data_IF_277574860267
#
_entry.id   IF_277574860267
#
_cell.length_a   1.000
_cell.length_b   1.000
_cell.length_c   1.000
_cell.angle_alpha   90.00
_cell.angle_beta   90.00
_cell.angle_gamma   90.00
#
_symmetry.space_group_name_H-M   'P 1'
#
loop_
_entity.id
_entity.type
_entity.pdbx_description
1 polymer ?
#
# COMPACT_ATOMS: atom_id res chain seq x y z
N UNK A 1 10.41 39.68 -10.70
CA UNK A 1 9.73 37.95 -10.81
C UNK A 1 10.71 37.10 -9.83
N UNK A 2 9.46 36.83 -9.14
CA UNK A 2 9.89 36.10 -7.58
C UNK A 2 9.19 34.84 -7.76
N UNK A 3 10.41 33.68 -8.17
CA UNK A 3 10.65 32.05 -8.23
C UNK A 3 10.22 31.83 -6.27
N UNK A 4 8.63 32.23 -5.79
CA UNK A 4 8.54 31.14 -5.08
C UNK A 4 8.09 29.80 -4.99
N UNK A 5 9.64 28.90 -4.35
CA UNK A 5 9.64 27.47 -4.13
C UNK A 5 9.65 27.63 -2.82
N UNK A 6 7.99 27.22 -2.42
CA UNK A 6 7.71 27.07 -1.04
C UNK A 6 8.21 25.33 -1.18
N UNK A 7 8.59 25.16 -0.54
CA UNK A 7 9.38 23.47 -0.21
C UNK A 7 9.46 24.07 1.47
N UNK A 8 8.04 23.07 2.10
CA UNK A 8 8.48 22.84 3.24
C UNK A 8 9.24 22.39 3.52
N UNK A 9 10.15 22.89 5.00
CA UNK A 9 11.23 22.20 5.40
C UNK A 9 11.79 21.02 5.97
N UNK A 10 10.35 20.79 6.08
CA UNK A 10 10.03 19.75 7.19
C UNK A 10 9.66 18.26 6.73
N UNK A 11 9.29 18.57 5.10
CA UNK A 11 9.10 16.70 5.13
C UNK A 11 9.99 15.86 4.48
N UNK A 12 11.69 16.04 4.79
CA UNK A 12 12.27 15.06 5.19
C UNK A 12 13.29 15.37 6.05
N UNK A 13 13.05 14.93 7.30
CA UNK A 13 14.55 14.29 8.73
C UNK A 13 15.08 13.57 7.73
N UNK A 14 17.13 13.82 7.51
CA UNK A 14 17.83 13.32 7.82
C UNK A 14 18.83 13.41 8.99
N UNK A 15 19.13 11.80 8.86
CA UNK A 15 20.44 11.50 9.64
C UNK A 15 21.68 11.04 9.30
N UNK A 16 22.39 11.53 9.45
CA UNK A 16 24.13 11.69 9.35
C UNK A 16 25.07 10.62 10.53
N UNK A 17 25.19 9.58 9.74
CA UNK A 17 25.86 8.71 11.44
C UNK A 17 27.53 9.17 10.44
N UNK A 18 28.59 9.44 11.45
CA UNK A 18 29.87 9.74 11.19
C UNK A 18 30.62 8.69 12.28
N UNK A 19 30.96 7.64 11.76
CA UNK A 19 31.88 6.46 11.89
C UNK A 19 32.82 5.86 11.33
N UNK A 20 34.20 5.59 11.95
CA UNK A 20 35.28 5.29 11.68
C UNK A 20 35.04 3.89 11.04
N UNK A 21 35.83 3.41 9.80
CA UNK A 21 35.67 2.02 8.98
C UNK A 21 35.50 1.02 9.86
N UNK A 22 36.42 1.36 10.66
CA UNK A 22 37.05 0.51 11.68
C UNK A 22 35.81 -0.19 12.69
N UNK A 23 34.99 1.11 13.14
CA UNK A 23 33.91 1.03 14.05
C UNK A 23 32.50 0.11 13.55
N UNK A 24 32.79 0.61 12.11
CA UNK A 24 31.42 -0.04 11.07
C UNK A 24 31.77 -1.17 10.81
N UNK A 25 32.83 -1.38 10.12
CA UNK A 25 33.00 -2.81 10.36
C UNK A 25 33.22 -4.02 11.42
N UNK A 26 33.14 -3.81 12.61
CA UNK A 26 33.21 -3.99 13.47
C UNK A 26 32.05 -4.30 13.82
N UNK A 27 31.15 -3.42 13.69
CA UNK A 27 29.49 -3.33 14.16
C UNK A 27 28.90 -4.45 13.19
N UNK A 28 28.89 -3.85 12.29
CA UNK A 28 28.62 -4.99 11.06
C UNK A 28 28.63 -6.63 11.40
N UNK A 29 30.06 -6.82 11.51
CA UNK A 29 30.66 -8.37 12.29
C UNK A 29 29.90 -9.22 13.53
N UNK A 30 29.58 -7.97 14.29
CA UNK A 30 28.87 -8.09 15.58
C UNK A 30 27.47 -8.51 15.10
N UNK A 31 27.10 -7.99 14.44
CA UNK A 31 25.70 -7.97 14.10
C UNK A 31 25.76 -9.48 13.32
N UNK A 32 26.56 -9.98 12.28
CA UNK A 32 26.70 -10.97 11.64
C UNK A 32 26.31 -11.90 12.23
N UNK A 33 27.57 -12.50 13.20
CA UNK A 33 27.63 -13.00 14.75
C UNK A 33 26.75 -13.39 15.60
N UNK A 34 25.79 -12.34 15.79
CA UNK A 34 24.21 -12.59 16.96
C UNK A 34 23.23 -13.10 16.21
N UNK A 35 23.03 -12.53 14.29
CA UNK A 35 21.67 -12.97 13.47
C UNK A 35 22.19 -13.52 12.50
N UNK A 36 23.11 -13.99 12.04
CA UNK A 36 23.56 -14.74 10.98
C UNK A 36 23.20 -14.10 9.50
N UNK A 37 22.84 -12.96 9.64
CA UNK A 37 22.20 -11.97 8.45
C UNK A 37 21.79 -10.77 8.80
N UNK A 38 22.36 -9.32 7.34
CA UNK A 38 22.07 -8.88 7.31
C UNK A 38 21.15 -8.47 6.22
N UNK A 39 20.02 -7.61 6.41
CA UNK A 39 19.27 -6.88 4.99
C UNK A 39 19.05 -5.70 4.80
N UNK A 40 19.09 -5.46 3.74
CA UNK A 40 19.22 -3.77 3.30
C UNK A 40 18.16 -3.37 1.98
N UNK A 41 17.64 -2.64 2.36
CA UNK A 41 16.66 -2.17 1.22
C UNK A 41 17.22 -1.33 -0.26
N UNK A 42 17.52 -1.90 -1.38
CA UNK A 42 18.08 -0.54 -2.19
C UNK A 42 17.03 0.74 -2.99
N UNK A 43 17.55 1.21 -3.63
CA UNK A 43 17.13 2.39 -3.98
C UNK A 43 16.55 1.99 -5.11
N UNK A 44 16.04 0.82 -5.83
CA UNK A 44 15.87 -0.30 -6.95
C UNK A 44 14.54 -0.88 -6.44
N UNK A 45 14.50 -0.75 -5.19
CA UNK A 45 12.87 -1.81 -4.64
C UNK A 45 13.51 -3.04 -4.12
N UNK A 46 14.61 -3.26 -4.59
CA UNK A 46 15.33 -4.60 -4.27
C UNK A 46 15.73 -5.00 -2.75
N UNK A 47 15.64 -5.91 -1.84
CA UNK A 47 16.00 -6.27 -1.58
C UNK A 47 17.21 -7.45 -1.18
N UNK A 48 18.56 -6.82 -0.66
CA UNK A 48 19.69 -7.59 -0.75
C UNK A 48 20.11 -7.98 0.81
N UNK A 49 20.72 -9.26 0.90
CA UNK A 49 20.55 -9.92 1.77
C UNK A 49 21.97 -10.22 1.91
N UNK A 50 23.04 -9.98 3.46
CA UNK A 50 24.83 -10.43 4.07
C UNK A 50 24.69 -11.78 4.71
N UNK A 51 24.34 -12.61 4.17
CA UNK A 51 24.72 -14.09 5.28
C UNK A 51 25.73 -14.11 5.67
N UNK A 52 26.00 -14.88 7.26
CA UNK A 52 27.53 -15.17 7.64
C UNK A 52 27.83 -16.85 6.90
N UNK A 53 28.81 -16.18 5.94
CA UNK A 53 29.28 -17.83 5.62
C UNK A 53 30.07 -18.51 6.85
N UNK A 54 30.39 -18.42 7.22
CA UNK A 54 31.52 -18.56 8.61
C UNK A 54 30.87 -20.03 9.08
N UNK A 55 29.78 -20.10 9.28
CA UNK A 55 28.75 -21.06 9.96
C UNK A 55 28.73 -22.30 8.77
N UNK A 56 29.50 -22.33 8.03
CA UNK A 56 28.93 -23.07 6.55
C UNK A 56 27.94 -23.49 5.50
N UNK A 57 28.44 -23.66 4.35
CA UNK A 57 26.74 -23.43 3.27
C UNK A 57 25.72 -23.99 3.61
N UNK A 58 25.54 -25.29 4.76
CA UNK A 58 24.60 -25.90 4.69
C UNK A 58 23.51 -24.73 5.92
N UNK A 59 24.10 -23.79 6.67
CA UNK A 59 23.45 -23.30 7.44
C UNK A 59 22.88 -21.96 6.62
N UNK A 60 23.88 -21.40 5.46
CA UNK A 60 23.56 -19.91 4.81
C UNK A 60 22.26 -20.57 3.72
N UNK A 61 22.41 -21.95 3.36
CA UNK A 61 21.34 -22.42 2.27
C UNK A 61 19.82 -22.48 3.43
N UNK A 62 20.16 -23.21 4.62
CA UNK A 62 18.64 -22.99 5.47
C UNK A 62 17.82 -21.68 5.70
N UNK A 63 19.01 -20.91 6.49
CA UNK A 63 18.45 -19.36 6.30
C UNK A 63 18.16 -18.79 5.01
N UNK A 64 18.34 -18.89 3.29
CA UNK A 64 18.09 -18.91 2.42
C UNK A 64 16.40 -19.56 1.86
N UNK A 65 16.53 -20.26 2.51
CA UNK A 65 14.73 -21.31 2.73
C UNK A 65 14.36 -20.51 3.63
N UNK A 66 14.63 -20.14 4.80
CA UNK A 66 13.54 -19.60 6.00
C UNK A 66 12.99 -18.05 5.78
N UNK A 67 13.68 -17.34 4.43
CA UNK A 67 13.84 -16.46 4.14
C UNK A 67 12.66 -16.18 2.79
N UNK A 68 13.16 -17.39 2.03
CA UNK A 68 11.98 -17.62 0.91
C UNK A 68 10.72 -17.99 1.36
N UNK A 69 10.41 -18.30 2.37
CA UNK A 69 9.22 -18.74 3.34
C UNK A 69 8.45 -17.96 3.57
N UNK A 70 9.26 -17.26 4.54
CA UNK A 70 8.26 -16.19 4.77
C UNK A 70 8.19 -14.74 3.83
N UNK A 71 8.86 -14.72 3.02
CA UNK A 71 8.63 -13.90 1.70
C UNK A 71 7.53 -14.14 0.83
N UNK A 72 7.61 -15.73 0.34
CA UNK A 72 5.99 -16.23 0.25
C UNK A 72 5.00 -16.46 0.38
N UNK A 73 4.86 -16.42 1.93
CA UNK A 73 3.84 -16.64 3.16
C UNK A 73 3.62 -14.88 2.98
N UNK A 74 4.44 -13.93 3.24
CA UNK A 74 3.76 -12.55 3.10
C UNK A 74 3.59 -12.25 1.28
N UNK A 75 3.78 -12.95 0.41
CA UNK A 75 3.25 -12.63 -0.70
C UNK A 75 2.19 -13.25 -1.15
N UNK A 76 1.83 -14.30 -0.24
CA UNK A 76 0.02 -15.32 -0.44
C UNK A 76 -0.57 -14.20 0.88
N UNK A 77 -0.03 -13.80 1.97
CA UNK A 77 -1.25 -13.09 2.76
C UNK A 77 -1.64 -11.73 2.02
N UNK A 78 -0.81 -11.23 1.28
CA UNK A 78 -0.86 -10.04 0.47
C UNK A 78 -2.00 -9.89 -0.68
N UNK A 79 -1.60 -11.27 -1.82
CA UNK A 79 -2.54 -11.96 -2.59
C UNK A 79 -3.61 -11.91 -2.17
N UNK A 80 -4.30 -12.43 -1.13
CA UNK A 80 -5.11 -12.67 0.01
C UNK A 80 -6.17 -11.37 -0.04
N UNK A 81 -5.22 -10.83 0.74
CA UNK A 81 -5.63 -9.68 0.99
C UNK A 81 -6.49 -8.34 -0.26
N UNK A 82 -5.35 -8.94 -0.92
CA UNK A 82 -5.90 -8.02 -2.40
C UNK A 82 -7.33 -8.61 -2.86
N UNK A 83 -7.73 -9.82 -3.22
CA UNK A 83 -8.49 -10.50 -3.69
C UNK A 83 -10.01 -10.18 -2.12
N UNK A 84 -9.86 -10.10 -1.35
CA UNK A 84 -10.77 -9.46 -0.03
C UNK A 84 -11.18 -8.08 -0.52
N UNK A 85 -10.35 -7.57 -0.66
CA UNK A 85 -10.22 -5.87 -1.08
C UNK A 85 -10.88 -6.01 -2.13
N UNK A 86 -11.10 -6.35 -3.58
CA UNK A 86 -11.69 -6.49 -5.00
C UNK A 86 -12.47 -7.28 -4.94
N UNK A 87 -12.93 -8.02 -3.98
CA UNK A 87 -14.66 -8.54 -3.82
C UNK A 87 -15.02 -7.49 -3.25
N UNK A 88 -14.27 -7.14 -1.76
CA UNK A 88 -15.68 -5.37 -1.11
C UNK A 88 -15.72 -4.44 -2.63
N UNK A 89 -14.95 -4.57 -3.11
CA UNK A 89 -14.65 -3.19 -4.52
C UNK A 89 -16.28 -3.16 -5.18
N UNK A 90 -16.29 -4.50 -5.85
CA UNK A 90 -17.05 -5.60 -6.36
C UNK A 90 -18.40 -5.06 -5.68
N UNK A 91 -18.50 -5.73 -4.48
CA UNK A 91 -19.88 -5.96 -3.85
C UNK A 91 -20.33 -4.11 -3.52
N UNK A 92 -19.88 -3.10 -3.42
CA UNK A 92 -19.82 -1.57 -3.03
C UNK A 92 -20.23 -1.16 -4.87
N UNK A 93 -19.81 -1.93 -5.51
CA UNK A 93 -19.94 -0.93 -7.22
C UNK A 93 -21.60 -1.75 -7.42
N UNK A 94 -21.69 -3.34 -6.87
CA UNK A 94 -22.81 -3.47 -7.31
C UNK A 94 -23.79 -2.88 -6.56
N UNK A 95 -24.01 -2.54 -5.41
CA UNK A 95 -24.71 -2.05 -4.65
C UNK A 95 -25.44 -0.73 -4.98
N UNK A 96 -24.52 -0.32 -6.03
CA UNK A 96 -24.54 1.17 -6.92
C UNK A 96 -25.79 0.75 -8.19
N UNK A 97 -25.53 -0.63 -8.18
CA UNK A 97 -26.68 -1.15 -9.52
C UNK A 97 -25.73 -1.02 -11.02
N UNK A 98 -24.52 -0.67 -11.01
CA UNK A 98 -23.61 -0.93 -11.84
C UNK A 98 -23.14 -1.77 -12.74
N UNK A 99 -23.42 -1.93 -13.95
CA UNK A 99 -23.51 -3.11 -14.42
C UNK A 99 -22.01 -3.66 -14.71
N UNK A 100 -22.10 -4.66 -14.73
CA UNK A 100 -20.38 -5.39 -14.50
C UNK A 100 -19.86 -5.00 -16.00
N UNK A 101 -21.11 -5.61 -17.31
CA UNK A 101 -20.38 -6.07 -18.63
C UNK A 101 -19.79 -4.50 -19.09
N UNK A 102 -19.67 -3.42 -18.49
CA UNK A 102 -19.89 -2.01 -18.97
C UNK A 102 -18.15 -1.69 -18.49
N UNK A 103 -17.52 -1.23 -19.49
CA UNK A 103 -15.87 -0.98 -19.41
C UNK A 103 -15.76 0.17 -18.34
N UNK A 104 -16.92 1.25 -18.17
CA UNK A 104 -17.07 1.71 -17.17
C UNK A 104 -16.76 1.40 -15.44
N UNK A 105 -17.08 -0.03 -15.36
CA UNK A 105 -17.30 -0.49 -14.15
C UNK A 105 -16.16 -0.91 -13.64
N UNK A 106 -15.07 -1.38 -14.80
CA UNK A 106 -14.22 -2.15 -15.08
C UNK A 106 -12.86 -0.93 -14.69
N UNK A 107 -12.69 0.10 -15.09
CA UNK A 107 -12.31 1.06 -15.04
C UNK A 107 -12.28 1.69 -13.20
N UNK A 108 -13.50 1.88 -13.03
CA UNK A 108 -13.86 2.73 -11.53
C UNK A 108 -13.46 1.52 -10.74
N UNK A 109 -13.44 -0.15 -10.74
CA UNK A 109 -12.50 -0.94 -9.81
C UNK A 109 -11.39 -0.69 -10.08
N UNK A 110 -10.36 -0.52 -11.05
CA UNK A 110 -9.49 -0.44 -11.04
C UNK A 110 -8.93 1.05 -10.27
N UNK A 111 -9.28 2.14 -10.77
CA UNK A 111 -9.51 3.52 -10.03
C UNK A 111 -9.16 3.33 -8.29
N UNK A 112 -10.63 2.41 -7.86
CA UNK A 112 -10.75 2.51 -6.62
C UNK A 112 -9.36 1.67 -5.58
N UNK A 113 -9.27 0.52 -6.57
CA UNK A 113 -8.16 -0.40 -6.03
C UNK A 113 -6.89 0.28 -5.89
N UNK A 114 -6.60 1.17 -6.72
CA UNK A 114 -5.25 2.32 -7.02
C UNK A 114 -5.01 2.87 -5.90
N UNK A 115 -6.42 4.02 -5.57
CA UNK A 115 -6.77 4.59 -4.49
C UNK A 115 -6.18 4.13 -3.10
N UNK A 116 -6.95 2.95 -3.29
CA UNK A 116 -6.59 2.65 -1.77
C UNK A 116 -5.48 2.17 -1.40
N UNK A 117 -4.69 1.03 -2.59
CA UNK A 117 -3.41 0.73 -2.20
C UNK A 117 -2.44 1.41 -2.40
N UNK A 118 -2.05 2.47 -3.04
CA UNK A 118 -1.13 3.31 -3.18
C UNK A 118 -0.92 4.71 -2.23
N UNK A 119 -2.08 4.58 -1.05
CA UNK A 119 -2.19 6.10 -0.31
C UNK A 119 -2.15 7.36 -1.08
N UNK A 120 -2.65 7.52 -2.30
CA UNK A 120 -2.23 8.35 -3.36
C UNK A 120 -3.42 9.57 -2.91
N UNK A 121 -3.05 10.90 -2.07
CA UNK A 121 -3.38 12.11 -1.80
C UNK A 121 -5.23 11.92 -2.24
N UNK A 122 -6.13 11.81 -1.37
CA UNK A 122 -7.52 12.33 -2.23
C UNK A 122 -8.03 13.72 -2.68
N UNK A 123 -7.30 14.36 -1.71
CA UNK A 123 -6.94 15.98 -2.01
C UNK A 123 -6.50 16.04 -3.31
N UNK A 124 -5.78 15.05 -4.44
CA UNK A 124 -4.92 15.14 -5.76
C UNK A 124 -5.84 14.19 -6.44
N UNK A 125 -7.04 13.89 -6.85
CA UNK A 125 -8.12 13.16 -7.49
C UNK A 125 -7.57 13.77 -8.93
N UNK A 126 -6.58 14.42 -9.03
CA UNK A 126 -5.84 15.19 -10.10
C UNK A 126 -5.83 14.00 -11.28
N UNK A 127 -5.27 14.33 -12.81
CA UNK A 127 -5.17 13.84 -13.41
C UNK A 127 -4.32 12.31 -13.82
N UNK A 128 -3.21 12.20 -13.03
CA UNK A 128 -2.39 11.20 -12.78
C UNK A 128 -3.23 10.03 -12.34
N UNK A 129 -4.14 9.88 -11.79
CA UNK A 129 -5.15 8.61 -11.75
C UNK A 129 -5.53 7.92 -12.98
N UNK A 130 -6.16 8.62 -14.00
CA UNK A 130 -6.92 8.45 -14.93
C UNK A 130 -5.79 8.21 -16.19
N UNK A 131 -4.28 8.46 -15.91
CA UNK A 131 -3.41 8.60 -16.91
C UNK A 131 -2.83 7.14 -15.96
N UNK A 132 -2.77 6.31 -15.21
CA UNK A 132 -2.02 5.14 -14.36
C UNK A 132 -3.04 4.07 -15.18
N UNK A 133 -4.17 4.26 -14.77
CA UNK A 133 -5.16 3.67 -15.45
C UNK A 133 -5.28 3.40 -17.13
N UNK A 134 -4.96 4.70 -17.61
CA UNK A 134 -5.28 4.69 -19.10
C UNK A 134 -4.16 3.70 -19.44
N UNK A 135 -2.83 3.99 -19.00
CA UNK A 135 -1.43 3.41 -19.41
C UNK A 135 -1.77 1.39 -19.45
N UNK A 136 -2.19 1.52 -17.90
CA UNK A 136 -2.65 -0.22 -17.65
C UNK A 136 -3.22 -0.93 -18.39
N UNK A 137 -4.43 -0.13 -19.30
CA UNK A 137 -5.43 -0.55 -20.63
C UNK A 137 -4.68 0.12 -21.57
N UNK A 138 -3.78 0.85 -21.97
CA UNK A 138 -3.57 0.76 -23.01
C UNK A 138 -4.39 1.84 -23.71
N UNK A 139 -4.95 2.88 -23.52
CA UNK A 139 -6.45 3.91 -23.57
C UNK A 139 -6.10 4.99 -23.26
N UNK A 140 -6.95 5.77 -24.16
CA UNK A 140 -6.68 7.55 -23.49
C UNK A 140 -7.13 7.89 -21.82
N UNK A 141 -6.90 8.75 -21.49
CA UNK A 141 -7.77 9.30 -20.12
C UNK A 141 -9.15 9.96 -20.28
N UNK A 142 -9.42 9.77 -21.32
CA UNK A 142 -10.60 10.72 -21.76
C UNK A 142 -11.79 9.74 -22.40
N UNK A 143 -11.13 8.68 -22.67
CA UNK A 143 -12.20 7.48 -22.96
C UNK A 143 -12.80 7.03 -21.44
N UNK A 144 -11.74 6.84 -20.72
CA UNK A 144 -11.90 6.38 -19.33
C UNK A 144 -13.09 7.15 -18.69
N UNK A 145 -12.99 8.74 -18.83
CA UNK A 145 -13.43 9.09 -18.06
C UNK A 145 -15.32 9.50 -18.94
N UNK A 146 -15.21 8.98 -20.07
CA UNK A 146 -16.35 8.99 -20.84
C UNK A 146 -17.02 7.45 -20.42
N UNK A 147 -16.18 6.86 -20.34
CA UNK A 147 -16.99 5.29 -19.92
C UNK A 147 -17.23 5.22 -18.31
N UNK A 148 -16.52 5.77 -17.58
CA UNK A 148 -17.16 6.01 -16.14
C UNK A 148 -18.57 7.05 -15.88
N UNK A 149 -18.61 7.73 -16.83
CA UNK A 149 -19.89 8.90 -17.39
C UNK A 149 -20.89 8.36 -18.09
N UNK A 150 -20.93 7.07 -18.89
CA UNK A 150 -21.82 6.06 -19.49
C UNK A 150 -22.15 5.40 -18.18
N UNK A 151 -21.28 4.49 -18.02
CA UNK A 151 -21.91 3.33 -16.78
C UNK A 151 -22.63 4.20 -15.64
N UNK A 152 -22.27 5.56 -14.98
CA UNK A 152 -22.93 5.85 -13.96
C UNK A 152 -24.12 6.23 -14.15
N UNK A 153 -24.60 6.70 -15.84
CA UNK A 153 -25.82 7.20 -16.47
C UNK A 153 -26.39 6.49 -16.57
N UNK A 154 -26.33 5.31 -16.57
CA UNK A 154 -27.04 3.86 -16.53
C UNK A 154 -27.54 3.21 -15.80
N UNK A 155 -26.89 3.54 -14.67
CA UNK A 155 -26.96 3.11 -12.89
C UNK A 155 -28.13 4.30 -12.58
N UNK A 156 -28.25 5.74 -13.17
CA UNK A 156 -29.10 6.60 -12.83
C UNK A 156 -28.59 7.89 -12.03
N UNK A 157 -27.34 7.29 -11.35
CA UNK A 157 -26.45 7.93 -10.46
C UNK A 157 -26.06 9.69 -11.14
N UNK A 158 -26.69 10.67 -10.14
CA UNK A 158 -26.11 12.14 -10.73
C UNK A 158 -25.31 13.05 -10.87
N UNK A 159 -24.13 11.96 -9.35
CA UNK A 159 -23.05 12.90 -9.56
C UNK A 159 -22.20 12.68 -9.79
N UNK A 160 -20.89 13.73 -9.96
CA UNK A 160 -19.76 14.06 -11.20
C UNK A 160 -19.30 12.92 -10.85
N UNK A 161 -18.12 12.62 -11.91
CA UNK A 161 -17.44 11.16 -11.65
C UNK A 161 -16.07 11.31 -10.74
N UNK A 162 -16.11 12.74 -10.05
CA UNK A 162 -14.77 12.80 -9.16
C UNK A 162 -15.84 12.61 -7.62
N UNK A 163 -17.11 13.68 -7.53
CA UNK A 163 -17.55 13.12 -6.40
C UNK A 163 -18.34 11.50 -6.20
N UNK A 164 -18.87 10.67 -7.31
CA UNK A 164 -19.29 9.42 -6.88
C UNK A 164 -17.83 8.64 -6.43
N UNK A 165 -16.98 9.16 -6.99
CA UNK A 165 -15.31 7.89 -6.55
C UNK A 165 -15.26 8.35 -5.02
N UNK A 166 -15.28 9.74 -4.77
CA UNK A 166 -15.11 9.87 -3.43
C UNK A 166 -16.46 9.50 -2.58
N UNK A 167 -17.36 9.33 -2.58
CA UNK A 167 -18.06 8.82 -2.21
C UNK A 167 -18.23 7.25 -1.82
N UNK A 168 -17.93 6.40 -2.84
CA UNK A 168 -17.94 5.44 -2.88
C UNK A 168 -16.79 4.59 -2.23
N UNK A 169 -15.44 5.81 -2.55
CA UNK A 169 -14.23 5.46 -1.21
C UNK A 169 -14.67 5.73 0.43
N UNK A 170 -15.59 6.21 0.52
CA UNK A 170 -16.09 7.15 2.03
C UNK A 170 -16.91 6.00 2.11
N UNK A 171 -17.81 5.46 1.77
CA UNK A 171 -18.85 4.50 1.98
C UNK A 171 -17.73 2.71 1.99
N UNK A 172 -16.93 2.38 1.33
CA UNK A 172 -16.30 1.70 1.50
C UNK A 172 -15.31 1.76 3.05
N UNK A 173 -14.83 2.71 3.02
CA UNK A 173 -14.44 2.87 4.11
C UNK A 173 -15.19 2.77 5.58
N UNK A 174 -16.44 3.16 5.52
CA UNK A 174 -17.70 2.66 6.27
C UNK A 174 -17.77 1.19 6.89
N UNK A 175 -17.95 0.86 5.20
CA UNK A 175 -17.80 -0.68 5.22
C UNK A 175 -16.48 -1.69 5.96
N UNK A 176 -15.20 -0.89 5.67
CA UNK A 176 -14.38 -1.91 6.33
C UNK A 176 -14.21 -1.58 7.82
N UNK A 177 -14.55 -0.67 8.16
CA UNK A 177 -14.74 -0.19 9.68
C UNK A 177 -15.93 -1.40 10.63
N UNK A 178 -16.47 -1.89 9.82
CA UNK A 178 -17.73 -2.75 10.25
C UNK A 178 -16.95 -3.83 10.17
N UNK A 179 -16.16 -4.75 9.16
CA UNK A 179 -15.81 -6.06 8.91
C UNK A 179 -14.18 -6.41 9.68
N UNK A 180 -13.62 -5.21 10.25
CA UNK A 180 -12.75 -5.26 11.02
C UNK A 180 -13.15 -5.49 12.92
N UNK A 181 -14.28 -4.92 13.04
CA UNK A 181 -15.12 -4.99 13.74
C UNK A 181 -15.49 -6.98 14.10
N UNK A 182 -15.68 -7.45 13.19
CA UNK A 182 -16.14 -9.22 13.34
C UNK A 182 -15.07 -10.08 13.33
N UNK A 183 -13.59 -9.33 12.49
CA UNK A 183 -12.52 -10.30 12.79
C UNK A 183 -11.93 -10.38 13.66
N UNK A 184 -12.27 -9.71 15.16
CA UNK A 184 -11.43 -9.94 16.66
C UNK A 184 -11.85 -10.94 17.57
N UNK A 185 -10.74 -12.43 16.17
CA UNK A 185 -10.75 -13.86 16.86
C UNK A 185 -9.25 -14.29 16.62
N UNK A 186 -8.19 -14.05 17.38
CA UNK A 186 -7.04 -15.20 17.70
C UNK A 186 -6.03 -15.51 16.69
N UNK A 187 -4.92 -14.83 16.60
CA UNK A 187 -3.69 -15.71 16.20
C UNK A 187 -2.37 -14.59 17.33
N UNK A 188 -2.28 -15.50 18.23
CA UNK A 188 -1.14 -14.70 18.79
C UNK A 188 0.50 -15.49 18.35
N UNK A 189 1.18 -15.09 18.02
CA UNK A 189 2.74 -15.39 18.25
C UNK A 189 3.82 -14.14 19.02
N UNK A 190 4.74 -15.18 19.68
CA UNK A 190 5.52 -14.22 20.69
C UNK A 190 6.64 -14.03 19.97
N UNK A 191 7.14 -12.55 20.10
CA UNK A 191 8.27 -11.78 19.72
C UNK A 191 7.97 -10.34 18.54
N UNK A 192 6.71 -10.33 18.29
CA UNK A 192 6.33 -9.11 17.23
C UNK A 192 4.95 -9.18 17.22
N UNK A 193 4.40 -8.06 18.36
CA UNK A 193 2.95 -8.20 18.26
C UNK A 193 2.90 -6.85 17.05
N UNK A 194 2.56 -7.43 16.02
CA UNK A 194 1.61 -6.42 14.83
C UNK A 194 0.40 -6.79 14.60
N UNK A 195 -0.20 -6.32 15.58
CA UNK A 195 -2.01 -6.35 15.38
C UNK A 195 -2.05 -5.24 14.24
N UNK A 196 -3.40 -5.49 13.62
CA UNK A 196 -3.81 -4.89 12.59
C UNK A 196 -4.54 -3.62 13.20
N UNK A 197 -4.14 -3.46 14.34
CA UNK A 197 -4.00 -1.49 15.15
C UNK A 197 -2.92 -0.82 14.59
N UNK A 198 -1.95 -1.67 14.63
CA UNK A 198 -0.79 -0.86 13.96
C UNK A 198 -0.43 -0.49 12.38
N UNK A 199 -0.92 -1.28 11.71
CA UNK A 199 -1.41 -0.72 10.38
C UNK A 199 -2.48 0.07 10.07
N UNK A 200 -3.37 0.55 11.33
CA UNK A 200 -4.66 1.59 11.27
C UNK A 200 -4.35 2.88 11.54
N UNK A 201 -3.89 2.41 13.28
CA UNK A 201 -3.05 3.92 13.95
C UNK A 201 -1.63 4.49 13.57
N UNK A 202 -0.84 4.20 12.55
CA UNK A 202 -0.51 4.95 11.29
C UNK A 202 -1.18 5.79 10.66
N UNK A 203 -2.90 6.08 10.13
CA UNK A 203 -3.69 6.70 9.16
C UNK A 203 -4.50 7.41 10.44
N UNK A 204 -5.02 7.67 11.64
CA UNK A 204 -5.36 8.68 12.03
C UNK A 204 -5.48 8.54 13.43
N UNK A 205 -4.56 9.43 14.19
CA UNK A 205 -4.71 10.37 15.44
C UNK A 205 -4.35 11.94 15.26
N UNK A 206 -4.44 12.76 14.87
CA UNK A 206 -4.01 14.03 14.93
C UNK A 206 -5.00 14.16 15.94
N UNK A 207 -4.68 14.30 17.38
CA UNK A 207 -5.47 14.59 18.67
C UNK A 207 -5.15 16.15 18.77
N UNK A 208 -5.53 17.18 18.13
CA UNK A 208 -5.42 18.34 18.95
C UNK A 208 -5.79 18.55 20.63
N UNK A 209 -5.05 18.41 21.61
CA UNK A 209 -5.06 18.72 22.78
C UNK A 209 -3.64 19.03 23.32
N UNK A 210 -3.69 20.41 23.78
CA UNK A 210 -2.63 21.01 25.04
C UNK A 210 -1.39 21.26 24.98
N UNK A 211 -1.39 22.93 25.08
CA UNK A 211 -0.12 23.67 25.03
C UNK A 211 1.07 23.72 24.30
#
# INVERSE_FOLDING_TARGET
MIKTNDENPFDSIKFYVAASDRDMLGRLTSILERKGMISCWEKSGEMSFLLDGRQGGYHVARQISEINDHLRHRRNTQSESQKRLLKLINRALNSYGLREELKGTEFLREIIFHLIVNKGNLTNFSKGVYLDVARHYGTEPKLIDRAIRYTRMQAGITLTNVEFIHKLLNDLQSEASLETKKETIVYSLPGTQITLADLVAENGCGDLASY
#
